data_IF_168000139839
#
_entry.id   IF_168000139839
#
_cell.length_a   1.000
_cell.length_b   1.000
_cell.length_c   1.000
_cell.angle_alpha   90.00
_cell.angle_beta   90.00
_cell.angle_gamma   90.00
#
_symmetry.space_group_name_H-M   'P 1'
#
loop_
_entity.id
_entity.type
_entity.pdbx_description
1 polymer ?
#
# COMPACT_ATOMS: atom_id res chain seq x y z
N UNK A 1 -15.75 -30.20 6.65
CA UNK A 1 -16.16 -30.22 5.84
C UNK A 1 -16.89 -29.28 4.88
N UNK A 2 -17.00 -29.02 3.71
CA UNK A 2 -17.16 -27.53 3.13
C UNK A 2 -19.06 -28.05 2.63
N UNK A 3 -19.83 -26.85 3.27
CA UNK A 3 -21.21 -26.79 2.91
C UNK A 3 -21.33 -25.52 1.76
N UNK A 4 -22.43 -25.80 0.81
CA UNK A 4 -22.82 -24.57 -0.02
C UNK A 4 -23.91 -24.40 0.51
N UNK A 5 -24.32 -23.21 0.96
CA UNK A 5 -25.42 -22.46 1.13
C UNK A 5 -25.86 -21.00 0.23
N UNK A 6 -27.28 -20.98 -0.52
CA UNK A 6 -27.70 -20.09 -1.26
C UNK A 6 -28.85 -19.69 -0.91
N UNK A 7 -28.73 -18.30 -0.94
CA UNK A 7 -30.99 -17.17 -0.35
C UNK A 7 -30.84 -16.34 -1.64
N UNK A 8 -31.57 -16.43 -2.32
CA UNK A 8 -32.12 -15.42 -3.41
C UNK A 8 -33.07 -13.72 -2.97
N UNK A 9 -32.72 -13.34 -3.75
CA UNK A 9 -33.74 -11.67 -3.14
C UNK A 9 -33.24 -11.48 -1.46
N UNK A 10 -32.32 -10.85 -1.46
CA UNK A 10 -31.93 -11.12 -0.05
C UNK A 10 -31.52 -9.44 -0.08
N UNK A 11 -32.46 -8.65 0.87
CA UNK A 11 -32.45 -7.46 1.26
C UNK A 11 -32.38 -6.82 2.47
N UNK A 12 -31.95 -7.60 3.23
CA UNK A 12 -31.57 -7.50 4.96
C UNK A 12 -30.12 -7.34 4.81
N UNK A 13 -29.73 -6.65 6.39
CA UNK A 13 -27.99 -6.76 6.66
C UNK A 13 -27.99 -8.06 7.08
N UNK A 14 -26.54 -8.46 6.65
CA UNK A 14 -25.69 -9.42 7.26
C UNK A 14 -25.09 -9.49 8.33
N UNK A 15 -25.45 -10.63 9.40
CA UNK A 15 -24.56 -10.36 10.83
C UNK A 15 -23.67 -11.85 10.64
N UNK A 16 -22.38 -11.17 10.86
CA UNK A 16 -21.59 -12.96 10.75
C UNK A 16 -20.90 -13.06 12.10
N UNK A 17 -21.87 -13.67 13.23
CA UNK A 17 -22.05 -13.75 14.37
C UNK A 17 -20.44 -14.48 15.28
N UNK A 18 -19.91 -15.26 14.52
CA UNK A 18 -18.93 -15.59 14.59
C UNK A 18 -18.03 -16.76 13.27
N UNK A 19 -17.22 -16.35 13.23
CA UNK A 19 -16.20 -17.68 12.07
C UNK A 19 -15.15 -17.95 12.62
N UNK A 20 -14.48 -19.23 13.07
CA UNK A 20 -13.35 -19.45 13.85
C UNK A 20 -12.68 -19.23 13.32
N UNK A 21 -12.24 -19.64 11.75
CA UNK A 21 -11.25 -19.98 11.04
C UNK A 21 -11.03 -18.39 10.46
N UNK A 22 -10.94 -18.10 9.04
CA UNK A 22 -10.79 -16.80 8.20
C UNK A 22 -12.13 -16.55 7.63
N UNK A 23 -12.35 -15.31 7.18
CA UNK A 23 -13.35 -14.40 6.53
C UNK A 23 -13.30 -13.87 5.51
N UNK A 24 -13.57 -14.05 4.26
CA UNK A 24 -13.70 -13.80 3.05
C UNK A 24 -14.87 -13.23 2.85
N UNK A 25 -15.47 -12.14 2.26
CA UNK A 25 -16.89 -11.41 1.99
C UNK A 25 -16.30 -10.75 0.45
N UNK A 26 -17.20 -10.87 -0.45
CA UNK A 26 -17.09 -10.04 -1.62
C UNK A 26 -18.64 -9.38 -1.85
N UNK A 27 -18.92 -8.35 -2.36
CA UNK A 27 -20.15 -7.89 -2.85
C UNK A 27 -19.98 -7.93 -4.08
N UNK A 28 -21.51 -8.17 -4.57
CA UNK A 28 -21.44 -8.39 -6.06
C UNK A 28 -22.99 -7.48 -6.28
N UNK A 29 -22.94 -7.84 -7.96
CA UNK A 29 -24.71 -6.66 -7.79
C UNK A 29 -25.78 -7.18 -8.08
N UNK A 30 -26.16 -9.04 -7.47
CA UNK A 30 -26.57 -9.98 -7.77
C UNK A 30 -27.67 -9.90 -6.29
N UNK A 31 -28.79 -10.14 -6.51
CA UNK A 31 -29.30 -10.20 -4.59
C UNK A 31 -29.13 -11.34 -4.13
N UNK A 32 -28.46 -12.16 -4.49
CA UNK A 32 -28.04 -13.48 -3.84
C UNK A 32 -26.96 -13.02 -2.80
N UNK A 33 -27.25 -14.11 -1.63
CA UNK A 33 -26.23 -14.41 -0.64
C UNK A 33 -25.81 -15.99 -1.04
N UNK A 34 -24.53 -16.25 -0.97
CA UNK A 34 -23.56 -17.41 -0.87
C UNK A 34 -22.87 -17.54 0.10
N UNK A 35 -23.03 -19.07 0.95
CA UNK A 35 -21.82 -18.88 2.01
C UNK A 35 -21.53 -20.49 1.74
N UNK A 36 -20.34 -20.72 1.55
CA UNK A 36 -19.42 -21.28 1.78
C UNK A 36 -18.18 -21.73 2.55
N UNK A 37 -18.17 -22.89 3.29
CA UNK A 37 -17.07 -22.80 4.00
C UNK A 37 -17.05 -24.30 5.09
N UNK A 38 -16.61 -24.29 6.01
CA UNK A 38 -16.48 -25.45 7.40
C UNK A 38 -17.89 -25.34 8.07
N UNK A 39 -18.63 -26.06 7.52
CA UNK A 39 -20.05 -26.32 9.02
C UNK A 39 -21.02 -25.13 8.67
N UNK A 40 -21.09 -24.09 7.56
CA UNK A 40 -21.92 -23.01 7.62
C UNK A 40 -23.24 -23.22 8.08
N UNK A 41 -23.78 -21.96 9.24
CA UNK A 41 -25.07 -21.89 9.54
C UNK A 41 -25.50 -20.76 9.30
N UNK A 42 -26.89 -20.86 8.68
CA UNK A 42 -27.69 -19.92 8.19
C UNK A 42 -28.59 -19.33 8.88
N UNK A 43 -28.91 -18.79 9.71
CA UNK A 43 -30.32 -18.24 10.21
C UNK A 43 -31.45 -17.07 10.02
N UNK A 44 -32.34 -17.22 9.04
CA UNK A 44 -33.22 -16.04 8.92
C UNK A 44 -34.00 -16.50 10.07
N UNK A 45 -33.90 -14.73 10.66
CA UNK A 45 -35.09 -14.49 12.11
C UNK A 45 -36.38 -14.14 11.49
N UNK A 46 -37.14 -13.92 10.38
CA UNK A 46 -38.11 -13.65 9.68
C UNK A 46 -37.65 -12.99 8.29
N UNK A 47 -38.86 -12.90 7.89
CA UNK A 47 -39.50 -11.71 6.68
C UNK A 47 -38.64 -10.48 7.08
N UNK A 48 -37.87 -9.22 6.50
CA UNK A 48 -37.09 -8.34 6.77
C UNK A 48 -36.31 -8.36 8.08
N UNK A 49 -35.93 -9.19 8.43
CA UNK A 49 -35.29 -9.58 9.77
C UNK A 49 -33.70 -9.80 9.19
N UNK A 50 -32.67 -9.41 9.85
CA UNK A 50 -30.86 -9.19 9.35
C UNK A 50 -30.79 -10.88 9.25
N UNK A 51 -29.94 -11.41 8.04
CA UNK A 51 -29.64 -12.89 7.99
C UNK A 51 -28.52 -12.94 9.12
N UNK A 52 -28.54 -14.02 9.53
CA UNK A 52 -27.64 -14.58 10.41
C UNK A 52 -26.51 -15.69 9.83
N UNK A 53 -25.29 -15.67 10.28
CA UNK A 53 -24.43 -16.68 9.74
C UNK A 53 -23.21 -16.72 10.62
N UNK A 54 -22.82 -17.93 10.54
CA UNK A 54 -21.89 -18.50 11.64
C UNK A 54 -21.11 -19.98 10.94
N UNK A 55 -19.76 -20.00 11.17
CA UNK A 55 -18.74 -21.34 10.49
C UNK A 55 -18.13 -21.53 11.80
N UNK A 56 -17.97 -22.94 11.80
CA UNK A 56 -16.71 -23.52 12.58
C UNK A 56 -15.58 -23.60 12.23
N UNK A 57 -14.79 -23.15 11.05
CA UNK A 57 -13.92 -23.21 10.31
C UNK A 57 -14.10 -22.11 9.67
N UNK A 58 -13.15 -22.15 8.28
CA UNK A 58 -12.79 -20.96 7.31
C UNK A 58 -14.26 -20.58 6.51
N UNK A 59 -14.67 -19.28 6.32
CA UNK A 59 -16.22 -18.87 5.49
C UNK A 59 -15.77 -18.33 4.38
N UNK A 60 -16.43 -18.15 3.43
CA UNK A 60 -16.49 -17.47 2.12
C UNK A 60 -17.89 -16.75 1.73
N UNK A 61 -18.26 -15.79 1.84
CA UNK A 61 -19.45 -15.31 1.50
C UNK A 61 -19.59 -14.29 0.14
N UNK A 62 -20.14 -14.12 -0.45
CA UNK A 62 -21.04 -13.45 -1.66
C UNK A 62 -22.09 -12.83 -1.30
N UNK A 63 -21.89 -11.56 -1.01
CA UNK A 63 -23.21 -10.68 -0.77
C UNK A 63 -23.57 -9.73 -1.92
N UNK A 64 -24.87 -9.30 -1.57
CA UNK A 64 -25.19 -8.06 -2.67
C UNK A 64 -24.18 -6.89 -2.08
N UNK A 65 -23.63 -5.94 -2.96
CA UNK A 65 -22.67 -5.11 -2.33
C UNK A 65 -23.19 -4.25 -1.71
N UNK A 66 -25.07 -3.62 -2.08
CA UNK A 66 -25.39 -2.58 -1.02
C UNK A 66 -25.85 -3.28 0.38
N UNK A 67 -25.55 -4.29 0.68
CA UNK A 67 -25.90 -5.06 1.76
C UNK A 67 -24.91 -4.26 3.12
N UNK A 68 -25.93 -3.82 4.01
CA UNK A 68 -25.27 -3.71 5.42
C UNK A 68 -24.18 -4.84 5.93
N UNK A 69 -22.78 -4.72 6.38
CA UNK A 69 -22.58 -6.18 6.72
C UNK A 69 -22.56 -5.97 8.26
N UNK A 70 -22.65 -6.58 9.26
CA UNK A 70 -22.17 -7.25 10.79
C UNK A 70 -21.50 -7.89 11.03
N UNK A 71 -19.57 -7.69 11.36
CA UNK A 71 -19.23 -9.26 11.55
C UNK A 71 -18.39 -8.65 12.94
N UNK A 72 -18.93 -9.83 13.92
CA UNK A 72 -19.43 -9.73 15.73
C UNK A 72 -18.01 -10.37 16.25
N UNK A 73 -17.13 -11.12 15.39
CA UNK A 73 -15.68 -11.81 15.93
C UNK A 73 -15.07 -12.79 14.70
N UNK A 74 -14.23 -12.66 13.95
CA UNK A 74 -13.36 -13.93 13.23
C UNK A 74 -11.95 -14.46 14.12
N UNK A 75 -11.50 -15.59 13.78
CA UNK A 75 -11.01 -16.13 14.64
C UNK A 75 -9.74 -15.69 14.53
N UNK A 76 -9.64 -15.90 12.96
CA UNK A 76 -8.24 -15.49 12.21
C UNK A 76 -8.25 -14.36 11.65
N UNK A 77 -7.81 -14.49 10.17
CA UNK A 77 -7.90 -13.06 9.16
C UNK A 77 -9.46 -12.63 8.48
N UNK A 78 -9.55 -11.81 7.57
CA UNK A 78 -10.49 -11.14 7.01
C UNK A 78 -10.00 -10.24 6.17
N UNK A 79 -10.79 -10.91 4.81
CA UNK A 79 -10.79 -10.02 3.64
C UNK A 79 -11.77 -9.75 3.15
N UNK A 80 -12.45 -8.51 3.49
CA UNK A 80 -13.82 -8.00 2.83
C UNK A 80 -13.70 -7.11 1.58
N UNK A 81 -13.91 -7.15 0.07
CA UNK A 81 -14.02 -6.56 -0.80
C UNK A 81 -15.79 -6.29 -1.76
N UNK A 82 -15.45 -4.89 -2.12
CA UNK A 82 -16.48 -4.52 -3.13
C UNK A 82 -17.57 -4.40 -2.66
N UNK A 83 -18.23 -3.75 -1.36
CA UNK A 83 -19.19 -3.24 -0.27
C UNK A 83 -19.26 -1.78 -0.22
N UNK A 84 -20.68 -1.61 -1.13
CA UNK A 84 -21.40 -0.16 -1.44
C UNK A 84 -21.90 -0.03 -0.08
N UNK A 85 -22.40 -1.35 0.89
CA UNK A 85 -23.05 -1.46 2.14
C UNK A 85 -21.85 -1.01 3.53
N UNK A 86 -22.98 -0.22 4.38
CA UNK A 86 -21.89 0.30 5.56
C UNK A 86 -21.61 -1.20 5.97
N UNK A 87 -20.57 -1.64 6.67
CA UNK A 87 -19.26 -2.57 7.35
C UNK A 87 -18.95 -2.10 8.46
N UNK A 88 -19.50 -3.14 9.41
CA UNK A 88 -19.18 -2.97 11.55
C UNK A 88 -18.57 -4.14 11.73
N UNK A 89 -17.03 -3.93 12.07
CA UNK A 89 -16.26 -5.09 12.22
C UNK A 89 -16.28 -4.76 13.96
N UNK A 90 -16.11 -5.76 14.85
CA UNK A 90 -16.27 -5.89 16.20
C UNK A 90 -15.19 -6.59 16.74
N UNK A 91 -14.68 -7.52 15.91
CA UNK A 91 -13.54 -8.43 16.27
C UNK A 91 -12.93 -9.16 15.27
N UNK A 92 -11.17 -9.15 14.73
CA UNK A 92 -10.58 -9.66 13.39
C UNK A 92 -9.45 -10.49 15.00
N UNK A 93 -9.15 -11.27 14.88
CA UNK A 93 -8.55 -12.27 15.78
C UNK A 93 -6.80 -12.07 15.23
N UNK A 94 -6.43 -12.06 13.66
CA UNK A 94 -5.52 -11.66 12.91
C UNK A 94 -5.48 -10.74 12.26
N UNK A 95 -5.30 -10.84 10.74
CA UNK A 95 -4.97 -9.38 9.90
C UNK A 95 -6.33 -9.09 9.59
N UNK A 96 -6.69 -7.66 9.29
CA UNK A 96 -7.87 -7.25 8.51
C UNK A 96 -7.50 -6.26 7.00
N UNK A 97 -8.01 -6.88 6.08
CA UNK A 97 -7.85 -6.00 4.45
C UNK A 97 -9.41 -5.89 4.26
N UNK A 98 -9.46 -4.54 3.84
CA UNK A 98 -10.50 -3.90 3.35
C UNK A 98 -10.08 -3.11 2.20
N UNK A 99 -10.83 -3.42 1.15
CA UNK A 99 -10.71 -3.13 -0.23
C UNK A 99 -12.20 -2.53 -0.94
N UNK A 100 -12.51 -1.48 -1.22
CA UNK A 100 -13.66 -0.94 -2.52
C UNK A 100 -14.85 -1.23 -1.25
N UNK A 101 -14.86 -0.27 -0.22
CA UNK A 101 -15.79 -0.20 0.81
C UNK A 101 -16.52 1.27 0.88
N UNK A 102 -17.50 1.36 1.22
CA UNK A 102 -18.31 2.31 1.80
C UNK A 102 -17.77 2.93 3.16
N UNK A 103 -18.59 3.21 4.19
CA UNK A 103 -19.03 3.40 5.29
C UNK A 103 -18.20 2.47 6.58
N UNK A 104 -17.00 2.48 7.12
CA UNK A 104 -16.43 1.61 7.72
C UNK A 104 -16.26 1.85 9.35
N UNK A 105 -16.48 1.28 10.41
CA UNK A 105 -15.99 0.92 11.60
C UNK A 105 -15.71 -0.24 12.28
N UNK A 106 -14.40 -0.19 13.02
CA UNK A 106 -13.67 -1.34 13.58
C UNK A 106 -13.43 -1.25 14.45
N UNK A 107 -13.80 -2.05 15.63
CA UNK A 107 -13.21 -1.99 17.21
C UNK A 107 -11.93 -2.46 17.35
N UNK A 108 -11.62 -3.40 16.88
CA UNK A 108 -10.55 -4.84 16.86
C UNK A 108 -9.98 -5.09 16.34
N UNK A 109 -8.74 -5.15 15.61
CA UNK A 109 -7.87 -6.10 14.95
C UNK A 109 -6.82 -6.67 15.83
N UNK A 110 -6.32 -7.90 15.57
CA UNK A 110 -5.49 -8.94 16.53
C UNK A 110 -3.94 -8.36 15.46
N UNK A 111 -4.57 -8.36 14.42
CA UNK A 111 -3.07 -8.33 13.53
C UNK A 111 -2.54 -6.92 12.59
N UNK A 112 -2.27 -6.84 11.76
CA UNK A 112 -2.01 -6.00 10.55
C UNK A 112 -3.40 -5.35 10.13
N UNK A 113 -3.58 -3.99 10.19
CA UNK A 113 -4.68 -3.54 9.59
C UNK A 113 -4.64 -2.89 7.79
N UNK A 114 -5.11 -3.01 6.81
CA UNK A 114 -4.83 -2.97 5.37
C UNK A 114 -6.43 -2.09 4.69
N UNK A 115 -6.31 -1.11 4.62
CA UNK A 115 -7.88 -0.28 3.98
C UNK A 115 -7.19 0.37 2.92
N UNK A 116 -8.08 0.52 1.35
CA UNK A 116 -7.74 0.58 0.61
C UNK A 116 -9.00 0.89 -0.08
N UNK A 117 -9.19 2.49 -0.67
CA UNK A 117 -10.46 3.19 -1.30
C UNK A 117 -11.24 2.70 -0.19
N UNK A 118 -12.01 3.09 0.66
CA UNK A 118 -13.08 3.56 1.36
C UNK A 118 -13.73 4.72 1.09
N UNK A 119 -15.37 4.92 1.89
CA UNK A 119 -16.04 6.48 2.04
C UNK A 119 -15.09 7.00 3.61
N UNK A 120 -15.80 6.45 4.01
CA UNK A 120 -15.17 6.85 5.72
C UNK A 120 -14.50 5.78 6.82
N UNK A 121 -13.57 6.52 7.52
CA UNK A 121 -13.05 5.18 8.30
C UNK A 121 -12.87 5.68 9.80
N UNK A 122 -13.78 4.54 10.43
CA UNK A 122 -13.32 5.27 12.47
C UNK A 122 -12.63 3.28 12.29
N UNK A 123 -11.30 3.47 13.73
CA UNK A 123 -11.11 2.61 14.17
C UNK A 123 -10.60 2.55 15.16
N UNK A 124 -11.05 1.74 16.35
CA UNK A 124 -10.71 2.13 17.85
C UNK A 124 -9.43 1.21 18.14
N UNK A 125 -9.02 -0.05 17.50
CA UNK A 125 -7.58 -0.43 18.05
C UNK A 125 -7.09 -1.83 16.69
N UNK A 126 -5.55 -1.25 17.06
CA UNK A 126 -5.09 -2.35 15.61
C UNK A 126 -4.38 -3.12 16.77
N UNK A 127 -3.45 -4.02 16.62
CA UNK A 127 -2.16 -4.59 17.15
C UNK A 127 -0.96 -4.30 16.60
N UNK A 128 -1.24 -4.60 15.57
CA UNK A 128 0.32 -4.37 14.72
C UNK A 128 0.17 -2.73 14.32
N UNK A 129 0.92 -2.73 13.19
CA UNK A 129 0.92 -1.45 12.06
C UNK A 129 -0.35 -1.89 11.34
N UNK A 130 -0.60 -0.47 10.58
CA UNK A 130 -1.84 -0.01 10.03
C UNK A 130 -1.46 0.58 9.25
N UNK A 131 -2.13 0.38 7.66
CA UNK A 131 -1.97 1.38 6.38
C UNK A 131 -3.47 1.65 5.43
N UNK A 132 -3.69 2.87 5.86
CA UNK A 132 -5.31 3.43 5.34
C UNK A 132 -5.20 4.26 4.09
N UNK A 133 -5.60 4.12 3.23
CA UNK A 133 -5.45 4.92 1.60
C UNK A 133 -6.76 4.94 0.73
N UNK A 134 -6.53 5.73 0.31
CA UNK A 134 -7.66 6.68 -0.65
C UNK A 134 -8.92 6.30 0.27
N UNK A 135 -9.50 7.38 1.27
CA UNK A 135 -10.43 7.51 1.82
C UNK A 135 -11.09 8.96 1.31
N UNK A 136 -12.75 8.92 1.04
CA UNK A 136 -13.07 10.08 0.10
C UNK A 136 -13.89 11.01 1.14
N UNK A 137 -13.55 10.26 2.84
CA UNK A 137 -14.80 11.08 3.38
C UNK A 137 -13.67 11.22 4.85
N UNK A 138 -13.74 10.89 6.21
CA UNK A 138 -13.15 11.17 7.27
C UNK A 138 -12.95 9.97 8.08
N UNK A 139 -11.10 10.12 8.30
CA UNK A 139 -10.48 9.06 8.78
C UNK A 139 -10.25 9.03 10.42
N UNK A 140 -10.60 8.61 11.28
CA UNK A 140 -10.50 8.84 12.66
C UNK A 140 -9.72 6.95 12.74
N UNK A 141 -8.65 7.22 13.68
CA UNK A 141 -7.63 6.02 14.31
C UNK A 141 -6.75 6.16 15.75
N UNK A 142 -7.87 5.49 16.55
CA UNK A 142 -7.69 5.85 17.75
C UNK A 142 -6.42 5.14 18.53
N UNK A 143 -5.88 4.14 18.05
CA UNK A 143 -4.96 3.08 18.84
C UNK A 143 -4.41 2.25 17.54
N UNK A 144 -2.85 2.01 17.79
CA UNK A 144 -2.65 1.29 16.41
C UNK A 144 -0.86 0.77 17.19
N UNK A 145 -0.28 -0.32 17.61
CA UNK A 145 0.59 -0.78 18.64
C UNK A 145 1.88 -0.69 17.97
N UNK A 146 2.25 -0.49 16.42
CA UNK A 146 3.18 -0.38 16.13
C UNK A 146 3.26 0.99 15.30
N UNK A 147 3.14 0.83 13.78
CA UNK A 147 3.05 1.80 12.74
C UNK A 147 2.20 2.20 12.21
N UNK A 148 1.92 3.75 11.46
CA UNK A 148 0.54 4.06 10.94
C UNK A 148 0.92 4.86 9.51
N UNK A 149 0.33 4.09 8.30
CA UNK A 149 0.69 5.07 7.03
C UNK A 149 -0.96 5.53 6.91
N UNK A 150 -0.91 6.84 6.68
CA UNK A 150 -2.10 7.47 6.06
C UNK A 150 -1.76 7.83 4.52
N UNK A 151 -2.58 7.92 3.72
CA UNK A 151 -1.88 8.50 2.14
C UNK A 151 -3.75 8.81 1.74
N UNK A 152 -3.52 9.88 1.34
CA UNK A 152 -4.96 10.30 0.57
C UNK A 152 -6.20 10.25 0.95
N UNK A 153 -6.62 11.15 2.33
CA UNK A 153 -7.36 10.92 3.17
C UNK A 153 -8.39 12.63 2.78
N UNK A 154 -9.26 12.68 2.23
CA UNK A 154 -10.12 14.00 2.03
C UNK A 154 -10.62 15.05 2.93
N UNK A 155 -11.26 14.28 3.93
CA UNK A 155 -11.90 14.50 5.18
C UNK A 155 -11.53 14.98 6.10
N UNK A 156 -11.68 15.20 7.35
CA UNK A 156 -10.97 15.10 9.13
C UNK A 156 -10.15 13.88 8.65
N UNK A 157 -8.81 14.37 9.79
CA UNK A 157 -8.12 13.07 9.83
C UNK A 157 -7.27 13.08 11.07
N UNK A 158 -7.76 12.31 11.69
CA UNK A 158 -7.29 12.05 13.06
C UNK A 158 -6.73 10.58 13.92
N UNK A 159 -5.61 10.72 13.86
CA UNK A 159 -4.57 9.39 14.96
C UNK A 159 -4.10 10.17 16.07
N UNK A 160 -4.58 9.02 17.40
CA UNK A 160 -4.09 9.63 18.60
C UNK A 160 -3.54 9.09 19.21
N UNK A 161 -3.56 7.70 18.89
CA UNK A 161 -2.06 7.07 20.23
C UNK A 161 -1.63 5.29 19.24
N UNK A 162 -0.93 6.11 18.53
CA UNK A 162 0.57 5.39 17.31
C UNK A 162 1.71 4.87 18.57
N UNK A 163 1.68 4.02 18.31
CA UNK A 163 2.87 3.31 19.06
C UNK A 163 4.30 3.66 18.54
N UNK A 164 4.31 3.56 17.64
CA UNK A 164 5.63 3.93 17.21
C UNK A 164 6.03 4.67 16.44
N UNK A 165 6.15 4.54 14.82
CA UNK A 165 6.17 5.92 13.75
C UNK A 165 4.69 6.11 13.04
N UNK A 166 4.34 7.29 12.12
CA UNK A 166 3.44 7.97 11.59
C UNK A 166 3.87 8.42 10.69
N UNK A 167 3.25 8.16 9.40
CA UNK A 167 3.97 8.99 8.09
C UNK A 167 2.54 9.05 7.34
N UNK A 168 2.52 10.30 6.89
CA UNK A 168 1.20 11.25 6.28
C UNK A 168 1.84 11.56 4.72
N UNK A 169 0.67 11.50 4.09
CA UNK A 169 0.68 11.98 3.07
C UNK A 169 -0.97 12.00 2.49
N UNK A 170 -1.00 13.22 3.40
CA UNK A 170 -2.49 14.21 3.22
C UNK A 170 -3.02 15.09 2.45
N UNK A 171 -3.26 15.02 1.75
CA UNK A 171 -3.89 16.81 0.88
C UNK A 171 -4.63 17.29 2.22
N UNK A 172 -3.93 18.28 2.96
CA UNK A 172 -4.66 19.27 3.84
C UNK A 172 -5.50 20.06 3.03
N UNK A 173 -6.65 19.89 3.79
CA UNK A 173 -7.78 21.36 3.25
C UNK A 173 -7.87 22.53 4.11
N UNK A 174 -8.49 23.43 3.86
CA UNK A 174 -9.28 24.20 4.44
C UNK A 174 -10.49 23.97 5.15
N UNK A 175 -10.82 24.08 6.40
CA UNK A 175 -12.15 23.78 7.22
C UNK A 175 -11.81 22.15 7.66
N UNK A 176 -11.12 21.40 7.59
CA UNK A 176 -11.37 20.24 8.49
C UNK A 176 -10.33 20.24 9.39
N UNK A 177 -10.74 18.99 10.52
CA UNK A 177 -9.71 19.01 11.36
C UNK A 177 -8.90 18.10 11.24
N UNK A 178 -7.66 18.32 11.85
CA UNK A 178 -6.51 17.34 11.67
C UNK A 178 -5.47 17.23 12.99
N UNK A 179 -5.61 15.91 13.27
CA UNK A 179 -5.18 15.87 14.35
C UNK A 179 -4.01 14.66 14.54
N UNK A 180 -3.32 14.85 15.24
CA UNK A 180 -2.29 13.75 15.37
C UNK A 180 -1.29 13.19 16.25
N UNK A 181 -0.94 12.10 17.03
CA UNK A 181 0.01 11.26 18.34
C UNK A 181 0.46 10.79 17.91
N UNK A 182 2.27 10.23 17.74
CA UNK A 182 2.77 9.03 17.62
C UNK A 182 3.64 8.91 18.68
N UNK A 183 4.33 7.35 19.47
CA UNK A 183 5.34 7.41 20.13
C UNK A 183 6.72 7.67 19.66
N UNK A 184 7.00 7.66 18.26
CA UNK A 184 8.23 7.57 17.43
C UNK A 184 8.51 8.86 16.70
N UNK A 185 8.63 8.56 15.15
CA UNK A 185 9.00 9.59 14.17
C UNK A 185 7.56 9.63 13.80
N UNK A 186 7.61 11.34 13.62
CA UNK A 186 6.29 11.78 12.69
C UNK A 186 7.13 12.39 11.34
N UNK A 187 6.83 11.36 10.19
CA UNK A 187 7.22 11.82 8.69
C UNK A 187 5.69 12.33 8.00
N UNK A 188 5.74 13.18 7.58
CA UNK A 188 4.81 14.25 6.92
C UNK A 188 5.68 14.72 5.43
N UNK A 189 4.75 14.03 4.51
CA UNK A 189 4.51 14.57 2.99
C UNK A 189 3.55 15.91 2.90
N UNK A 190 4.31 16.40 2.18
CA UNK A 190 3.60 17.74 1.95
C UNK A 190 3.97 18.26 0.16
N UNK A 191 3.05 18.93 -0.47
CA UNK A 191 2.97 19.32 -2.03
C UNK A 191 3.75 20.49 -1.64
N UNK A 192 4.31 20.80 -2.99
CA UNK A 192 5.15 22.01 -3.25
C UNK A 192 3.93 23.89 -2.83
N UNK A 193 2.32 23.02 -3.00
CA UNK A 193 1.64 24.09 -3.17
C UNK A 193 0.57 23.85 -1.90
N UNK A 194 1.40 22.57 -0.71
CA UNK A 194 0.29 22.56 0.42
C UNK A 194 0.24 23.66 1.66
N UNK A 195 -1.11 24.90 1.46
CA UNK A 195 -1.43 25.61 2.35
C UNK A 195 -1.86 25.12 3.80
N UNK A 196 -0.87 25.04 4.97
CA UNK A 196 -0.86 24.48 6.11
C UNK A 196 -0.34 24.99 6.96
N UNK A 197 -1.07 24.97 8.27
CA UNK A 197 0.06 25.63 9.52
C UNK A 197 -0.45 24.13 10.42
N UNK A 198 0.92 24.05 11.16
CA UNK A 198 1.08 22.98 11.91
C UNK A 198 1.41 23.83 13.42
N UNK A 199 1.00 22.87 14.12
CA UNK A 199 0.78 22.99 15.81
C UNK A 199 1.32 22.68 16.17
N UNK A 200 2.54 22.34 17.17
CA UNK A 200 3.75 21.59 17.41
C UNK A 200 4.05 22.03 18.66
N UNK A 201 4.34 20.81 19.62
CA UNK A 201 5.09 21.43 21.43
C UNK A 201 6.26 21.80 20.98
N UNK A 202 6.97 22.43 21.87
CA UNK A 202 7.95 23.21 21.89
C UNK A 202 9.08 22.05 22.19
N UNK A 203 8.76 21.12 22.97
CA UNK A 203 9.58 19.50 23.09
C UNK A 203 9.70 18.93 22.48
N UNK A 204 9.56 18.69 21.15
CA UNK A 204 9.33 18.25 20.18
C UNK A 204 10.36 18.45 18.97
N UNK A 205 11.41 17.74 18.39
CA UNK A 205 12.52 18.08 17.37
C UNK A 205 11.65 18.29 16.29
N UNK A 206 12.10 19.15 15.50
CA UNK A 206 11.64 20.01 14.10
C UNK A 206 12.20 19.74 13.13
N UNK A 207 12.43 19.56 11.82
CA UNK A 207 12.87 19.01 10.64
C UNK A 207 11.81 19.40 9.56
N UNK A 208 12.61 20.43 8.51
CA UNK A 208 11.92 21.29 7.93
C UNK A 208 12.81 21.04 6.43
N UNK A 209 12.50 19.91 5.32
CA UNK A 209 13.01 20.06 4.20
C UNK A 209 12.16 20.61 2.95
N UNK A 210 11.30 21.67 3.51
CA UNK A 210 10.76 22.37 2.91
C UNK A 210 10.50 23.97 3.43
N UNK A 211 9.91 25.21 3.01
CA UNK A 211 10.06 26.40 2.91
C UNK A 211 9.06 26.29 3.93
N UNK A 212 9.31 26.92 5.13
CA UNK A 212 7.97 27.23 6.13
C UNK A 212 8.88 28.56 6.96
N UNK A 213 7.52 29.11 7.49
CA UNK A 213 7.71 30.49 8.30
C UNK A 213 7.71 29.43 9.72
N UNK A 214 8.56 29.51 10.55
CA UNK A 214 8.20 29.08 12.02
C UNK A 214 8.23 30.62 12.88
N UNK A 215 7.55 30.48 14.05
CA UNK A 215 6.73 31.24 14.74
C UNK A 215 6.94 30.98 16.54
N UNK A 216 7.84 30.86 17.30
CA UNK A 216 7.69 29.94 18.50
C UNK A 216 6.79 31.18 19.21
N UNK A 217 6.01 29.99 20.37
CA UNK A 217 5.12 30.38 20.87
C UNK A 217 5.27 30.15 22.75
N UNK A 218 6.05 30.97 23.36
CA UNK A 218 6.59 30.87 24.86
C UNK A 218 5.45 30.42 25.73
N UNK A 219 4.24 31.49 25.74
CA UNK A 219 3.63 31.82 26.28
C UNK A 219 2.51 30.64 26.65
N UNK A 220 1.97 29.71 25.57
CA UNK A 220 1.29 28.55 25.15
C UNK A 220 1.97 27.02 24.87
N UNK A 221 3.70 26.92 25.27
CA UNK A 221 4.16 26.01 25.35
C UNK A 221 4.53 25.30 23.83
N UNK A 222 3.74 25.99 22.81
CA UNK A 222 4.06 25.39 20.99
C UNK A 222 4.92 26.27 19.96
N UNK A 223 5.02 25.68 19.30
CA UNK A 223 5.52 26.18 17.87
C UNK A 223 4.41 26.16 16.78
N UNK A 224 4.21 27.07 15.88
CA UNK A 224 3.63 27.27 14.70
C UNK A 224 4.63 27.47 13.59
N UNK A 225 4.16 26.00 12.99
CA UNK A 225 5.14 26.20 11.38
C UNK A 225 4.30 26.68 10.08
N UNK A 226 4.07 27.47 9.49
CA UNK A 226 3.19 27.90 8.46
C UNK A 226 4.01 27.57 6.97
N UNK A 227 3.03 26.60 6.29
CA UNK A 227 3.43 26.42 4.86
C UNK A 227 2.53 27.85 4.35
N UNK A 228 2.59 27.88 2.98
CA UNK A 228 1.47 29.07 2.56
C UNK A 228 1.33 30.09 3.08
N UNK A 229 -0.34 30.70 3.32
CA UNK A 229 -0.97 31.17 3.89
C UNK A 229 -1.39 30.62 5.11
N UNK A 230 -1.18 29.18 5.82
CA UNK A 230 -1.96 28.70 6.68
C UNK A 230 -3.30 28.35 6.84
N UNK A 231 -3.77 27.78 5.38
CA UNK A 231 -5.29 27.74 5.51
C UNK A 231 -5.71 26.39 6.24
N UNK A 232 -5.66 25.34 5.74
CA UNK A 232 -5.54 23.86 6.76
C UNK A 232 -4.95 24.42 8.00
N UNK A 233 -5.26 23.71 9.40
CA UNK A 233 -4.54 23.78 10.82
C UNK A 233 -4.29 22.33 10.93
N UNK A 234 -3.03 21.97 11.36
CA UNK A 234 -2.94 20.16 11.93
C UNK A 234 -1.94 20.38 13.36
N UNK A 235 -3.12 19.44 14.07
CA UNK A 235 -2.20 19.81 15.36
C UNK A 235 -1.55 18.56 15.53
N UNK A 236 -0.41 18.59 16.18
CA UNK A 236 0.56 17.35 16.38
C UNK A 236 0.76 18.16 18.02
N UNK A 237 0.09 16.70 18.75
CA UNK A 237 0.23 16.12 20.30
C UNK A 237 1.33 15.60 20.72
N UNK A 238 1.86 14.89 20.35
CA UNK A 238 3.22 13.59 20.87
C UNK A 238 3.97 13.21 19.28
N UNK A 239 4.91 12.48 19.95
CA UNK A 239 6.34 12.43 18.95
C UNK A 239 7.60 12.66 19.39
N UNK A 240 8.57 11.75 18.79
CA UNK A 240 9.81 12.31 19.34
C UNK A 240 10.30 13.56 18.34
N UNK A 241 10.34 13.48 17.27
CA UNK A 241 10.46 14.41 15.79
C UNK A 241 9.53 14.38 15.07
N UNK A 242 8.98 15.71 14.45
CA UNK A 242 8.21 16.01 13.14
C UNK A 242 9.07 16.14 12.18
N UNK A 243 8.80 15.53 10.81
CA UNK A 243 9.70 15.76 9.37
C UNK A 243 8.96 16.26 8.49
N UNK A 244 8.94 17.37 8.19
CA UNK A 244 7.93 17.77 6.89
C UNK A 244 9.04 17.78 5.70
N UNK A 245 8.77 17.11 4.86
CA UNK A 245 9.32 16.62 3.39
C UNK A 245 8.58 16.96 2.05
N UNK A 246 9.08 17.74 1.27
CA UNK A 246 8.06 18.10 0.01
C UNK A 246 8.31 16.87 -0.82
N UNK A 247 7.15 16.95 -1.83
CA UNK A 247 6.99 15.62 -2.85
C UNK A 247 8.30 15.05 -3.81
N UNK A 248 9.40 16.43 -4.10
CA UNK A 248 9.83 16.59 -4.98
C UNK A 248 11.43 15.38 -4.62
N UNK A 249 11.34 14.56 -3.72
CA UNK A 249 12.63 13.55 -2.99
C UNK A 249 11.99 12.01 -3.90
N UNK A 250 11.35 12.40 -4.96
CA UNK A 250 10.34 10.70 -4.90
C UNK A 250 10.70 9.64 -5.36
N UNK A 251 11.57 8.96 -5.04
CA UNK A 251 13.03 7.80 -5.51
C UNK A 251 12.65 6.24 -4.76
N UNK A 252 12.66 6.38 -3.57
CA UNK A 252 12.58 5.18 -2.26
C UNK A 252 11.64 4.62 -2.27
N UNK A 253 10.29 4.77 -1.71
CA UNK A 253 9.12 4.54 -1.24
C UNK A 253 7.80 3.93 -2.19
N UNK A 254 7.58 4.58 -3.46
CA UNK A 254 6.84 4.30 -4.33
C UNK A 254 7.24 2.75 -4.88
N UNK A 255 8.27 2.44 -5.01
CA UNK A 255 9.16 1.29 -6.04
C UNK A 255 8.83 -0.06 -4.94
N UNK A 256 8.59 -0.13 -3.82
CA UNK A 256 8.19 -1.21 -2.81
C UNK A 256 6.97 -1.89 -3.23
N UNK A 257 5.88 -0.96 -2.69
CA UNK A 257 4.53 -1.13 -2.59
C UNK A 257 3.79 -1.49 -3.86
N UNK A 258 3.99 -0.25 -4.79
CA UNK A 258 3.71 -0.82 -6.19
C UNK A 258 4.00 -1.97 -6.92
N UNK A 259 5.12 -2.51 -6.80
CA UNK A 259 5.26 -3.58 -7.04
C UNK A 259 4.63 -5.36 -6.98
N UNK A 260 4.45 -4.69 -5.54
CA UNK A 260 3.57 -6.01 -4.60
C UNK A 260 2.11 -5.46 -5.13
N UNK A 261 1.64 -4.54 -5.20
CA UNK A 261 0.23 -4.04 -5.45
C UNK A 261 -0.18 -4.24 -6.72
N UNK A 262 0.39 -4.38 -7.84
CA UNK A 262 0.36 -4.54 -9.63
C UNK A 262 0.74 -6.34 -9.65
N UNK A 263 1.21 -6.82 -8.83
CA UNK A 263 1.44 -8.26 -9.08
C UNK A 263 0.28 -9.04 -8.43
N UNK A 264 0.06 -8.60 -7.29
CA UNK A 264 -1.29 -8.95 -6.60
C UNK A 264 -2.44 -8.94 -7.25
N UNK A 265 -2.81 -7.53 -8.06
CA UNK A 265 -3.98 -7.67 -8.49
C UNK A 265 -3.45 -8.22 -9.96
N UNK A 266 -2.56 -8.75 -10.87
CA UNK A 266 -2.50 -9.18 -11.94
C UNK A 266 -2.58 -11.03 -11.45
N UNK A 267 -1.96 -11.58 -10.41
CA UNK A 267 -2.29 -12.86 -9.76
C UNK A 267 -3.77 -12.87 -9.47
N UNK A 268 -4.13 -12.13 -8.78
CA UNK A 268 -5.92 -11.76 -8.35
C UNK A 268 -6.90 -12.51 -9.21
N UNK A 269 -6.59 -11.38 -10.52
CA UNK A 269 -7.08 -11.72 -12.10
C UNK A 269 -6.79 -12.56 -12.61
N UNK A 270 -5.70 -13.36 -12.30
CA UNK A 270 -4.77 -14.64 -12.89
C UNK A 270 -5.46 -15.75 -12.00
N UNK A 271 -5.72 -15.98 -11.23
CA UNK A 271 -6.20 -17.00 -10.16
C UNK A 271 -8.05 -17.07 -10.05
N UNK A 272 -8.38 -15.84 -10.33
CA UNK A 272 -9.83 -15.69 -11.07
C UNK A 272 -10.42 -16.32 -12.14
N UNK A 273 -9.73 -15.68 -12.79
CA UNK A 273 -10.02 -16.87 -14.41
C UNK A 273 -9.03 -18.10 -14.46
N UNK A 274 -8.23 -18.38 -13.60
CA UNK A 274 -8.28 -20.02 -13.60
C UNK A 274 -9.28 -20.45 -12.95
N UNK A 275 -9.84 -19.96 -11.55
CA UNK A 275 -10.28 -20.70 -11.12
C UNK A 275 -11.89 -20.80 -12.50
N UNK A 276 -12.36 -20.07 -12.80
CA UNK A 276 -13.26 -19.77 -14.10
C UNK A 276 -13.27 -21.14 -15.12
N UNK A 277 -11.71 -21.05 -15.15
CA UNK A 277 -11.33 -21.52 -16.85
C UNK A 277 -11.04 -23.38 -15.90
N UNK A 278 -11.02 -23.95 -14.44
CA UNK A 278 -10.84 -24.99 -14.28
C UNK A 278 -12.11 -25.74 -13.34
N UNK A 279 -13.18 -24.95 -13.17
CA UNK A 279 -14.46 -25.50 -12.85
C UNK A 279 -15.15 -26.81 -13.43
N UNK A 280 -14.10 -27.29 -14.62
CA UNK A 280 -14.56 -28.53 -15.58
C UNK A 280 -13.43 -29.20 -15.84
N UNK A 281 -12.43 -29.33 -15.59
CA UNK A 281 -11.15 -30.27 -15.94
C UNK A 281 -10.62 -31.31 -15.19
N UNK A 282 -11.08 -32.57 -14.79
CA UNK A 282 -10.33 -33.56 -13.72
C UNK A 282 -9.25 -33.81 -14.09
N UNK A 283 -8.70 -34.76 -12.81
CA UNK A 283 -7.51 -35.68 -12.79
C UNK A 283 -5.63 -35.38 -13.67
N UNK A 284 -6.08 -34.84 -15.52
CA UNK A 284 -4.60 -34.31 -15.85
C UNK A 284 -3.52 -33.80 -15.11
N UNK A 285 -4.36 -32.90 -14.55
CA UNK A 285 -3.97 -31.15 -14.18
C UNK A 285 -2.73 -31.61 -12.90
N UNK A 286 -2.21 -32.78 -11.69
CA UNK A 286 -1.48 -33.06 -11.26
C UNK A 286 -0.10 -32.95 -11.68
N UNK A 287 -0.10 -33.60 -12.27
CA UNK A 287 1.61 -33.98 -13.28
C UNK A 287 2.05 -32.83 -13.78
N UNK A 288 1.01 -31.72 -14.85
CA UNK A 288 1.41 -30.98 -14.92
C UNK A 288 1.57 -29.15 -13.83
N UNK A 289 1.27 -29.60 -12.33
CA UNK A 289 1.38 -28.47 -11.87
C UNK A 289 2.69 -28.42 -10.91
N UNK A 290 2.95 -29.72 -10.68
CA UNK A 290 4.02 -30.31 -10.21
C UNK A 290 5.26 -29.61 -11.28
N UNK A 291 5.04 -29.96 -12.26
CA UNK A 291 6.15 -29.20 -13.20
C UNK A 291 6.55 -28.28 -13.59
N UNK A 292 5.52 -27.28 -13.35
CA UNK A 292 5.40 -25.54 -13.30
C UNK A 292 6.00 -25.22 -12.01
N UNK A 293 5.43 -25.85 -10.97
CA UNK A 293 6.08 -25.69 -9.35
C UNK A 293 7.50 -25.70 -9.66
N UNK A 294 7.82 -26.31 -9.63
CA UNK A 294 9.53 -26.64 -10.13
C UNK A 294 10.64 -25.62 -10.99
N UNK A 295 9.70 -25.56 -11.63
CA UNK A 295 10.48 -24.22 -12.86
C UNK A 295 10.19 -23.00 -12.44
N UNK A 296 9.40 -22.67 -11.23
CA UNK A 296 9.21 -21.19 -11.06
C UNK A 296 10.04 -21.05 -9.79
N UNK A 297 10.26 -22.22 -9.00
CA UNK A 297 11.42 -22.18 -7.84
C UNK A 297 12.96 -21.87 -8.41
N UNK A 298 13.01 -22.48 -9.55
CA UNK A 298 14.25 -22.28 -9.94
C UNK A 298 14.50 -21.11 -10.50
N UNK A 299 13.62 -20.04 -11.24
CA UNK A 299 13.59 -18.85 -11.70
C UNK A 299 13.68 -17.82 -10.01
N UNK A 300 12.41 -18.08 -9.23
CA UNK A 300 13.33 -17.21 -7.86
C UNK A 300 14.37 -17.44 -7.10
N UNK A 301 14.99 -18.47 -7.02
CA UNK A 301 16.40 -18.78 -6.72
C UNK A 301 17.52 -17.71 -7.94
N UNK A 302 16.98 -17.79 -8.64
CA UNK A 302 18.13 -17.01 -9.64
C UNK A 302 17.57 -15.64 -9.56
N UNK A 303 16.64 -15.07 -9.30
CA UNK A 303 16.32 -13.83 -9.03
C UNK A 303 16.84 -13.32 -7.53
N UNK A 304 16.67 -14.35 -6.29
CA UNK A 304 17.47 -14.15 -5.22
C UNK A 304 18.69 -13.76 -5.38
N UNK A 305 19.72 -15.20 -5.86
CA UNK A 305 21.17 -14.99 -5.96
C UNK A 305 21.89 -14.00 -7.22
N UNK A 306 20.79 -13.56 -7.86
CA UNK A 306 20.84 -11.91 -8.09
C UNK A 306 21.17 -10.75 -7.55
N UNK A 307 20.17 -10.84 -6.52
CA UNK A 307 19.76 -9.56 -6.15
C UNK A 307 20.76 -9.68 -4.92
N UNK A 308 21.21 -10.57 -4.04
CA UNK A 308 22.24 -10.69 -3.23
C UNK A 308 23.73 -10.74 -3.74
N UNK A 309 24.18 -10.99 -5.13
CA UNK A 309 25.16 -10.36 -5.93
C UNK A 309 25.31 -8.73 -5.83
N UNK A 310 23.88 -8.55 -6.27
CA UNK A 310 24.32 -6.92 -6.46
C UNK A 310 23.81 -6.17 -5.17
N UNK A 311 23.58 -6.78 -3.95
CA UNK A 311 23.87 -5.86 -2.45
C UNK A 311 24.97 -6.05 -2.34
N UNK A 312 25.86 -7.31 -2.25
CA UNK A 312 27.17 -7.16 -2.18
C UNK A 312 28.19 -6.62 -2.74
N UNK A 313 27.88 -6.09 -3.68
CA UNK A 313 28.63 -5.18 -4.68
C UNK A 313 28.12 -3.62 -4.37
N UNK A 314 27.30 -3.43 -3.44
CA UNK A 314 27.37 -1.73 -2.91
C UNK A 314 27.89 -1.81 -1.14
N UNK A 315 27.95 -3.16 -0.24
CA UNK A 315 28.32 -3.37 0.68
C UNK A 315 29.48 -3.00 0.39
N UNK A 316 30.45 -3.43 -0.32
CA UNK A 316 32.07 -3.56 -0.93
C UNK A 316 32.39 -1.94 -1.18
N UNK A 317 31.56 -1.62 -1.65
CA UNK A 317 31.68 -0.09 -2.37
C UNK A 317 31.59 0.55 -1.48
N UNK A 318 30.76 0.73 0.17
CA UNK A 318 30.58 1.28 1.06
C UNK A 318 31.99 1.53 1.90
N UNK A 319 32.34 -0.13 2.39
CA UNK A 319 33.30 -0.46 2.73
C UNK A 319 34.49 0.26 2.45
N UNK A 320 35.06 0.73 1.30
CA UNK A 320 35.87 0.97 0.69
C UNK A 320 35.93 2.47 0.52
N UNK A 321 34.35 3.22 1.26
CA UNK A 321 34.41 4.64 1.70
C UNK A 321 34.66 4.60 3.33
N UNK A 322 34.67 4.29 3.69
CA UNK A 322 34.65 4.40 5.89
C UNK A 322 35.92 4.53 5.60
N UNK A 323 37.08 3.19 5.48
CA UNK A 323 38.13 2.76 6.04
C UNK A 323 39.25 4.16 5.73
N UNK A 324 38.63 5.05 5.85
CA UNK A 324 39.49 6.28 4.51
C UNK A 324 40.08 7.53 5.33
N UNK A 325 40.12 7.89 6.50
CA UNK A 325 40.44 9.29 6.75
C UNK A 325 41.35 8.80 8.78
N UNK A 326 42.75 9.20 8.64
CA UNK A 326 43.05 9.74 9.84
C UNK A 326 44.69 10.05 9.34
N UNK A 327 45.48 10.98 8.92
CA UNK A 327 46.51 11.30 9.39
C UNK A 327 47.67 12.97 9.03
N UNK A 328 47.35 14.11 9.07
CA UNK A 328 48.20 14.86 8.63
C UNK A 328 49.55 14.62 8.26
N UNK A 329 50.38 15.57 7.19
CA UNK A 329 51.64 15.23 6.68
C UNK A 329 52.12 15.86 5.70
N UNK A 330 52.15 16.92 5.70
CA UNK A 330 52.61 18.08 4.26
C UNK A 330 54.03 17.61 3.67
N UNK A 331 54.25 17.59 2.63
CA UNK A 331 55.25 17.70 1.46
C UNK A 331 55.08 18.73 0.73
N UNK A 332 56.01 20.11 0.09
CA UNK A 332 55.94 20.96 -0.91
C UNK A 332 57.13 20.49 -1.36
N UNK A 333 57.53 20.44 -2.99
CA UNK A 333 56.32 20.47 -3.89
C UNK A 333 56.42 19.24 -5.03
N UNK A 334 56.46 19.15 -6.32
CA UNK A 334 57.30 20.36 -7.89
C UNK A 334 56.34 19.45 -9.15
N UNK A 335 56.80 19.66 -10.27
CA UNK A 335 56.54 19.20 -11.02
C UNK A 335 57.09 18.41 -12.52
N UNK A 336 55.80 17.44 -13.12
CA UNK A 336 56.63 16.89 -14.47
C UNK A 336 55.14 16.57 -15.51
N UNK A 337 54.90 17.26 -16.25
CA UNK A 337 54.79 16.73 -17.48
C UNK A 337 53.25 16.12 -17.57
N UNK A 338 52.35 17.14 -18.04
CA UNK A 338 50.46 16.76 -18.48
C UNK A 338 50.25 15.52 -19.45
N UNK A 339 50.01 14.24 -19.90
CA UNK A 339 50.06 13.59 -20.80
C UNK A 339 48.51 13.75 -22.03
N UNK A 340 48.10 14.32 -23.27
CA UNK A 340 47.19 15.21 -23.44
C UNK A 340 45.99 13.61 -23.59
N UNK A 341 45.02 14.88 -23.80
CA UNK A 341 43.87 13.60 -23.84
C UNK A 341 43.92 13.24 -25.24
N UNK A 342 43.15 11.53 -25.11
CA UNK A 342 42.60 10.25 -25.85
C UNK A 342 41.91 10.73 -26.62
N UNK A 343 42.31 11.40 -28.39
CA UNK A 343 41.41 11.97 -29.36
C UNK A 343 39.91 11.03 -29.50
N UNK A 344 39.09 11.86 -29.78
CA UNK A 344 37.71 11.26 -30.15
C UNK A 344 38.08 10.18 -31.40
N UNK A 345 36.88 9.80 -31.55
CA UNK A 345 36.86 8.62 -32.77
C UNK A 345 34.67 8.96 -32.56
N UNK A 346 34.91 8.60 -34.39
CA UNK A 346 33.25 8.39 -34.52
C UNK A 346 31.98 8.04 -33.69
N UNK A 347 31.05 8.57 -34.11
CA UNK A 347 29.76 7.99 -33.51
C UNK A 347 29.67 6.89 -33.58
N UNK A 348 29.04 5.73 -32.20
CA UNK A 348 28.26 5.24 -32.70
C UNK A 348 26.40 5.47 -32.86
N UNK A 349 26.07 4.99 -33.99
CA UNK A 349 24.76 5.25 -34.06
C UNK A 349 23.67 4.39 -34.00
N UNK A 350 22.40 4.34 -33.42
CA UNK A 350 21.86 4.82 -32.50
C UNK A 350 21.03 4.04 -31.30
N UNK A 351 20.87 3.66 -30.06
CA UNK A 351 20.02 3.46 -29.20
C UNK A 351 18.50 4.16 -29.64
N UNK A 352 18.43 5.20 -29.88
CA UNK A 352 17.42 6.08 -30.19
C UNK A 352 16.57 5.78 -31.26
N UNK A 353 17.58 5.33 -32.34
CA UNK A 353 16.93 4.68 -33.50
C UNK A 353 16.48 3.39 -33.77
N UNK A 354 16.58 2.59 -32.47
CA UNK A 354 16.36 1.28 -32.33
C UNK A 354 14.46 1.57 -31.15
N UNK A 355 14.93 2.63 -30.15
CA UNK A 355 13.32 2.83 -29.52
C UNK A 355 12.68 3.77 -30.74
N UNK A 356 13.03 4.77 -31.56
CA UNK A 356 12.17 4.95 -32.58
C UNK A 356 11.62 3.91 -33.19
N UNK A 357 12.23 3.27 -33.95
CA UNK A 357 11.41 1.76 -34.87
C UNK A 357 10.56 1.24 -33.79
N UNK A 358 10.71 0.60 -32.54
CA UNK A 358 9.97 0.32 -31.98
C UNK A 358 8.81 0.97 -31.61
N UNK A 359 8.91 2.42 -31.14
CA UNK A 359 7.83 3.68 -30.71
C UNK A 359 6.62 3.39 -31.94
N UNK A 360 7.38 3.28 -33.46
CA UNK A 360 6.37 2.97 -35.03
C UNK A 360 5.57 1.52 -34.91
N UNK A 361 6.16 0.66 -34.22
CA UNK A 361 5.43 0.12 -34.07
C UNK A 361 3.79 -0.17 -33.22
N UNK A 362 4.95 0.05 -32.14
CA UNK A 362 3.48 0.64 -30.72
C UNK A 362 2.53 1.82 -31.11
N UNK A 363 3.39 2.39 -32.12
CA UNK A 363 1.83 3.67 -33.07
C UNK A 363 1.13 3.29 -34.10
N UNK A 364 1.52 1.64 -34.59
CA UNK A 364 0.43 0.89 -35.71
C UNK A 364 1.32 1.10 -36.83
N UNK A 365 2.31 2.44 -36.86
CA UNK A 365 2.61 3.14 -37.64
C UNK A 365 3.86 2.27 -38.85
N UNK A 366 4.22 0.84 -38.76
CA UNK A 366 4.93 -0.19 -39.35
C UNK A 366 4.54 -1.86 -38.92
N UNK A 367 4.73 -2.34 -39.40
CA UNK A 367 4.10 -3.97 -39.55
C UNK A 367 5.78 -4.40 -38.45
N UNK A 368 5.39 -5.40 -38.11
CA UNK A 368 6.43 -5.61 -37.57
C UNK A 368 7.51 -7.09 -38.25
N UNK A 369 7.27 -7.31 -39.17
CA UNK A 369 8.11 -7.57 -40.49
C UNK A 369 8.94 -6.90 -41.64
N UNK A 370 8.33 -5.23 -41.02
CA UNK A 370 9.31 -4.31 -41.87
C UNK A 370 10.36 -3.60 -40.55
N UNK A 371 9.83 -3.68 -38.94
CA UNK A 371 10.42 -3.74 -37.98
C UNK A 371 11.88 -4.35 -38.16
N UNK A 372 11.59 -5.63 -38.19
CA UNK A 372 12.38 -6.78 -37.84
C UNK A 372 13.65 -6.51 -39.20
N UNK A 373 13.48 -5.66 -40.38
CA UNK A 373 14.28 -6.03 -41.39
C UNK A 373 14.93 -4.58 -41.42
N UNK A 374 14.30 -3.44 -40.81
CA UNK A 374 15.20 -1.92 -39.75
C UNK A 374 16.03 -2.27 -39.32
N UNK A 375 15.23 -3.17 -37.93
CA UNK A 375 16.30 -3.53 -37.00
C UNK A 375 17.78 -4.42 -37.56
N UNK A 376 17.06 -4.93 -38.42
CA UNK A 376 18.75 -6.23 -38.97
C UNK A 376 19.55 -5.27 -39.71
N UNK A 377 19.35 -4.36 -40.27
CA UNK A 377 20.14 -4.01 -41.18
C UNK A 377 20.84 -2.53 -40.89
N UNK A 378 20.35 -1.98 -39.10
CA UNK A 378 21.36 -1.22 -38.65
C UNK A 378 22.12 -2.80 -38.38
N UNK A 379 21.70 -3.58 -37.56
CA UNK A 379 22.46 -4.35 -36.60
C UNK A 379 23.58 -5.51 -37.45
N UNK A 380 23.46 -4.78 -38.69
CA UNK A 380 24.73 -5.20 -40.22
C UNK A 380 25.66 -4.23 -40.00
N UNK A 381 26.09 -2.99 -39.59
CA UNK A 381 26.66 -2.16 -39.64
C UNK A 381 27.98 -1.88 -38.90
N UNK A 382 27.53 -2.86 -37.76
CA UNK A 382 28.83 -3.17 -36.03
C UNK A 382 29.71 -4.09 -36.46
#
# INVERSE_FOLDING_TARGET
MTKRIEMADMTVPVIIQNVSGSLRIRGHEVADLLVDGDNPHVEQLGEGQPCLVRCDGDCRLTVPADAEISVQGVGSDAKLTDLNGKVDINAVGGDLTLRHTADVTIKAVGGDLRIKWADSVTVDAVGSDATIREVNGSARVTNVGSDLYLRNVEGDCTAEHIGSDLVLNVAFQEGQEYRFSAGGDILCRVHPETDARFVVPLGMTVKLDVPADVVEQEADGQQIITLGEGGATIYIQGGDELRLVGEAEDYVLNLGVQIEEEVETRLSQLEEKLSQHLEGLDEQIQAKAALFSSQAERLAERAQRQAQRASERVRRSMERRSSGSKRTGRVDIEWGGAPPPPKAKSEPVSEEERLMILRMVQENKISIEEAERLLAALDAQD
#
